data_IF_045782797188
#
_entry.id   IF_045782797188
#
_cell.length_a   1.000
_cell.length_b   1.000
_cell.length_c   1.000
_cell.angle_alpha   90.00
_cell.angle_beta   90.00
_cell.angle_gamma   90.00
#
_symmetry.space_group_name_H-M   'P 1'
#
loop_
_entity.id
_entity.type
_entity.pdbx_description
1 polymer ?
#
# COMPACT_ATOMS: atom_id res chain seq x y z
N UNK A 1 9.28 11.10 -1.78
CA UNK A 1 10.04 11.60 -2.59
C UNK A 1 9.23 11.41 -3.84
N UNK A 2 9.00 12.04 -5.06
CA UNK A 2 8.11 12.72 -6.24
C UNK A 2 9.07 12.25 -7.12
N UNK A 3 8.80 11.55 -8.25
CA UNK A 3 9.62 11.69 -9.55
C UNK A 3 8.21 11.92 -10.68
N UNK A 4 8.85 12.88 -11.50
CA UNK A 4 7.73 13.80 -12.11
C UNK A 4 8.03 12.98 -13.25
N UNK A 5 7.21 11.86 -13.84
CA UNK A 5 7.76 11.24 -15.06
C UNK A 5 7.30 11.70 -16.38
N UNK A 6 7.92 11.07 -18.13
CA UNK A 6 7.07 11.49 -19.10
C UNK A 6 7.63 12.98 -19.53
N UNK A 7 9.14 13.07 -19.40
CA UNK A 7 9.36 14.68 -19.91
C UNK A 7 9.82 14.59 -21.60
N UNK A 8 9.65 13.04 -22.13
CA UNK A 8 9.79 12.91 -23.60
C UNK A 8 8.75 13.40 -24.33
N UNK A 9 7.73 13.98 -23.11
CA UNK A 9 6.30 14.56 -23.61
C UNK A 9 5.63 15.94 -23.70
N UNK A 10 5.36 16.46 -24.23
CA UNK A 10 4.91 17.33 -24.21
C UNK A 10 3.72 17.59 -23.03
N UNK A 11 4.05 18.58 -21.75
CA UNK A 11 3.16 18.31 -20.38
C UNK A 11 2.67 19.70 -19.66
N UNK A 12 2.71 19.79 -18.57
CA UNK A 12 2.14 21.41 -17.75
C UNK A 12 3.83 21.69 -17.69
N UNK A 13 3.61 23.23 -17.24
CA UNK A 13 4.57 23.86 -16.72
C UNK A 13 5.50 22.97 -15.72
N UNK A 14 7.14 22.96 -15.51
CA UNK A 14 7.05 22.47 -13.84
C UNK A 14 6.98 23.03 -12.91
N UNK A 15 6.75 24.27 -12.78
CA UNK A 15 6.13 25.00 -12.17
C UNK A 15 4.85 24.86 -11.29
N UNK A 16 4.05 24.48 -12.61
CA UNK A 16 2.32 24.28 -12.00
C UNK A 16 2.51 23.09 -11.79
N UNK A 17 3.08 22.25 -11.83
CA UNK A 17 3.16 20.67 -11.82
C UNK A 17 3.62 20.79 -10.22
N UNK A 18 5.10 21.83 -9.38
CA UNK A 18 4.89 21.75 -8.14
C UNK A 18 3.99 22.31 -7.35
N UNK A 19 3.28 23.24 -7.72
CA UNK A 19 1.90 23.92 -7.22
C UNK A 19 0.96 22.83 -6.86
N UNK A 20 0.76 22.09 -8.42
CA UNK A 20 -0.62 21.08 -8.10
C UNK A 20 -0.03 19.74 -7.45
N UNK A 21 1.23 19.45 -6.73
CA UNK A 21 1.75 18.33 -6.23
C UNK A 21 1.50 19.06 -4.88
N UNK A 22 2.11 20.39 -4.05
CA UNK A 22 1.19 20.80 -2.65
C UNK A 22 -0.24 20.65 -2.37
N UNK A 23 -0.50 21.39 -3.28
CA UNK A 23 -2.11 21.68 -3.68
C UNK A 23 -2.61 20.32 -3.17
N UNK A 24 -2.64 19.08 -4.37
CA UNK A 24 -3.57 17.78 -3.68
C UNK A 24 -2.35 17.17 -3.20
N UNK A 25 -1.32 16.48 -3.13
CA UNK A 25 -0.96 16.12 -2.09
C UNK A 25 -0.59 16.42 -0.60
N UNK A 26 -1.16 17.97 -0.30
CA UNK A 26 -0.82 18.36 1.07
C UNK A 26 0.55 18.02 1.75
N UNK A 27 1.60 18.42 0.85
CA UNK A 27 3.03 18.07 1.27
C UNK A 27 3.67 19.07 0.92
N UNK A 28 4.81 19.87 1.50
CA UNK A 28 5.61 21.06 0.98
C UNK A 28 6.73 19.98 0.51
N UNK A 29 7.12 20.87 -0.89
CA UNK A 29 7.77 20.23 -2.80
C UNK A 29 9.56 20.99 -2.45
N UNK A 30 10.51 19.80 -2.41
CA UNK A 30 11.75 20.67 -3.34
C UNK A 30 12.22 19.93 -4.14
N UNK A 31 12.01 20.69 -5.68
CA UNK A 31 12.92 20.13 -6.44
C UNK A 31 14.41 19.76 -6.27
N UNK A 32 14.95 18.70 -6.71
CA UNK A 32 16.02 18.29 -7.01
C UNK A 32 16.75 17.93 -8.13
N UNK A 33 15.92 17.87 -9.18
CA UNK A 33 16.33 17.82 -10.32
C UNK A 33 15.47 18.87 -10.73
N UNK A 34 16.08 19.88 -12.04
CA UNK A 34 15.07 20.68 -12.72
C UNK A 34 14.72 20.29 -13.96
N UNK A 35 13.69 20.06 -15.47
CA UNK A 35 14.03 19.88 -16.34
C UNK A 35 14.02 21.01 -17.40
N UNK A 36 15.38 20.89 -18.33
CA UNK A 36 15.52 21.59 -19.36
C UNK A 36 14.75 21.69 -20.80
N UNK A 37 13.90 22.44 -20.83
CA UNK A 37 12.54 21.89 -21.39
C UNK A 37 11.96 20.49 -21.31
N UNK A 38 10.70 20.18 -22.06
CA UNK A 38 9.87 19.08 -22.47
C UNK A 38 9.78 18.51 -23.69
N UNK A 39 8.99 17.40 -24.30
CA UNK A 39 8.70 16.53 -25.09
C UNK A 39 10.08 16.43 -26.20
N UNK A 40 9.61 16.69 -27.53
CA UNK A 40 10.71 16.55 -28.62
C UNK A 40 11.78 17.52 -28.59
N UNK A 41 11.56 18.55 -27.36
CA UNK A 41 12.36 20.32 -27.48
C UNK A 41 13.36 19.50 -25.59
N UNK A 42 13.22 18.21 -25.01
CA UNK A 42 13.63 17.71 -23.78
C UNK A 42 15.16 17.64 -24.24
N UNK A 43 16.22 18.55 -23.27
CA UNK A 43 17.10 18.15 -23.46
C UNK A 43 18.14 17.37 -22.14
N UNK A 44 17.47 17.64 -21.46
CA UNK A 44 17.71 16.64 -20.06
C UNK A 44 17.73 17.47 -18.48
N UNK A 45 17.77 16.88 -17.63
CA UNK A 45 17.83 18.03 -16.33
C UNK A 45 19.58 18.20 -15.75
N UNK A 46 18.82 19.01 -14.51
CA UNK A 46 20.07 20.11 -14.21
C UNK A 46 19.67 19.33 -12.92
N UNK A 47 20.48 18.57 -12.09
CA UNK A 47 20.52 18.02 -10.69
C UNK A 47 21.01 19.34 -9.83
N UNK A 48 20.14 19.51 -8.90
CA UNK A 48 20.57 20.40 -8.17
C UNK A 48 21.18 20.12 -6.57
N UNK A 49 20.70 18.88 -6.07
CA UNK A 49 21.67 18.02 -5.30
C UNK A 49 23.06 17.85 -5.46
N UNK A 50 23.47 17.19 -6.48
CA UNK A 50 24.84 17.19 -6.77
C UNK A 50 25.22 18.41 -7.74
N UNK A 51 24.90 19.16 -7.85
CA UNK A 51 25.19 20.13 -9.38
C UNK A 51 25.60 19.40 -10.48
N UNK A 52 25.03 18.54 -10.68
CA UNK A 52 25.43 18.51 -12.35
C UNK A 52 24.69 18.37 -13.27
N UNK A 53 24.84 18.91 -15.00
CA UNK A 53 24.07 18.51 -15.88
C UNK A 53 23.93 16.88 -16.41
N UNK A 54 22.71 16.52 -16.59
CA UNK A 54 22.22 14.74 -17.13
C UNK A 54 21.74 15.56 -18.67
N UNK A 55 22.58 15.40 -19.72
CA UNK A 55 21.97 15.45 -20.67
C UNK A 55 20.79 14.52 -21.51
N UNK A 56 20.04 14.30 -21.62
CA UNK A 56 18.86 13.65 -22.26
C UNK A 56 19.78 13.20 -23.54
N UNK A 57 19.65 11.54 -24.14
CA UNK A 57 19.80 10.92 -25.09
C UNK A 57 18.60 9.88 -24.99
N UNK A 58 17.90 9.53 -26.15
CA UNK A 58 16.85 8.81 -26.03
C UNK A 58 17.50 7.19 -26.76
N UNK A 59 17.55 6.88 -24.98
CA UNK A 59 17.59 5.86 -24.97
C UNK A 59 16.84 4.67 -23.97
N UNK A 60 16.69 3.47 -24.29
CA UNK A 60 16.40 2.16 -23.05
C UNK A 60 17.51 1.67 -22.35
N UNK A 61 18.57 1.66 -22.85
CA UNK A 61 19.74 0.93 -22.41
C UNK A 61 21.08 1.66 -21.60
N UNK A 62 21.25 2.95 -21.77
CA UNK A 62 22.34 3.64 -21.72
C UNK A 62 21.76 4.91 -20.83
N UNK A 63 22.64 5.00 -19.63
CA UNK A 63 22.45 5.64 -18.78
C UNK A 63 23.77 6.76 -19.06
N UNK A 64 23.02 7.83 -19.30
CA UNK A 64 23.96 9.24 -19.60
C UNK A 64 24.75 9.55 -18.82
N UNK A 65 26.02 9.60 -18.58
CA UNK A 65 27.20 10.09 -17.83
C UNK A 65 26.80 11.81 -17.43
N UNK A 66 26.87 11.99 -16.18
CA UNK A 66 26.61 13.08 -15.41
C UNK A 66 27.65 14.26 -15.63
N UNK A 67 27.43 15.14 -16.50
CA UNK A 67 28.75 16.82 -16.28
C UNK A 67 28.39 17.51 -14.69
N UNK A 68 29.37 16.99 -14.26
CA UNK A 68 29.56 17.68 -13.12
C UNK A 68 29.70 19.34 -13.36
N UNK A 69 29.25 20.32 -13.13
CA UNK A 69 29.19 21.73 -13.21
C UNK A 69 28.58 22.70 -12.65
N UNK A 70 28.84 23.69 -12.09
CA UNK A 70 28.04 24.97 -11.59
C UNK A 70 27.29 25.76 -12.69
N UNK A 71 25.91 25.87 -12.22
CA UNK A 71 24.93 26.52 -13.30
C UNK A 71 25.33 27.73 -13.93
N UNK A 72 26.18 28.14 -13.15
CA UNK A 72 26.81 29.55 -13.08
C UNK A 72 28.11 29.37 -14.27
N UNK A 73 28.76 28.34 -14.35
CA UNK A 73 29.96 28.07 -15.60
C UNK A 73 29.29 28.42 -16.98
N UNK A 74 30.19 29.07 -18.23
CA UNK A 74 29.94 29.36 -18.58
C UNK A 74 29.96 27.88 -20.05
N UNK A 75 30.18 26.86 -19.49
CA UNK A 75 30.18 25.33 -20.25
C UNK A 75 28.37 24.79 -20.28
N UNK A 76 27.83 25.45 -18.92
CA UNK A 76 26.45 24.69 -19.49
C UNK A 76 25.95 25.31 -21.00
N UNK A 77 26.05 26.72 -21.32
CA UNK A 77 25.63 27.05 -22.78
C UNK A 77 26.51 25.93 -23.54
N UNK A 78 28.03 25.71 -23.45
CA UNK A 78 28.52 24.74 -24.66
C UNK A 78 27.39 23.37 -24.92
N UNK A 79 26.81 22.66 -23.92
CA UNK A 79 26.14 21.81 -23.62
C UNK A 79 24.41 22.11 -24.18
N UNK A 80 23.90 23.31 -23.97
CA UNK A 80 22.46 23.51 -23.90
C UNK A 80 22.05 24.79 -24.72
N UNK A 81 22.87 25.66 -25.27
CA UNK A 81 22.74 26.52 -26.25
C UNK A 81 22.38 28.18 -25.06
N UNK A 82 22.50 29.01 -25.45
CA UNK A 82 22.32 30.63 -24.41
C UNK A 82 20.97 30.26 -24.28
N UNK A 83 19.99 30.28 -24.71
CA UNK A 83 18.81 30.51 -24.57
C UNK A 83 18.25 29.44 -23.54
N UNK A 84 18.47 28.03 -23.49
CA UNK A 84 18.31 27.40 -22.46
C UNK A 84 18.75 27.59 -21.25
N UNK A 85 20.54 27.77 -21.70
CA UNK A 85 21.08 28.16 -19.86
C UNK A 85 20.70 29.47 -19.18
N UNK A 86 19.73 30.32 -20.03
CA UNK A 86 19.49 31.70 -19.52
C UNK A 86 18.29 30.86 -18.98
N UNK A 87 17.21 30.23 -19.54
CA UNK A 87 16.14 30.23 -18.90
C UNK A 87 16.62 28.91 -17.79
N UNK A 88 17.35 28.15 -17.93
CA UNK A 88 17.83 27.24 -16.92
C UNK A 88 18.48 28.11 -15.53
N UNK A 89 19.07 29.00 -15.69
CA UNK A 89 19.92 29.58 -14.60
C UNK A 89 18.24 31.08 -13.37
N UNK A 90 17.54 31.46 -14.45
CA UNK A 90 16.44 31.73 -14.31
C UNK A 90 15.35 31.57 -13.36
N UNK A 91 15.57 30.01 -13.67
CA UNK A 91 14.46 29.14 -13.11
C UNK A 91 14.81 28.32 -11.92
N UNK A 92 16.04 28.38 -12.01
CA UNK A 92 16.92 27.51 -10.66
C UNK A 92 16.83 28.80 -9.91
N UNK A 93 17.35 30.57 -9.89
CA UNK A 93 17.31 31.29 -9.30
C UNK A 93 15.85 31.24 -8.58
N UNK A 94 15.05 31.39 -9.47
CA UNK A 94 13.77 31.47 -8.47
C UNK A 94 13.60 30.46 -7.54
N UNK A 95 13.86 28.81 -7.83
CA UNK A 95 13.66 27.72 -6.84
C UNK A 95 14.17 27.90 -5.38
N UNK A 96 15.75 28.73 -6.15
CA UNK A 96 16.42 28.93 -4.40
C UNK A 96 15.74 29.94 -3.59
N UNK A 97 15.08 30.90 -4.32
CA UNK A 97 14.51 32.11 -3.91
C UNK A 97 12.66 31.37 -3.19
N UNK A 98 12.18 30.72 -4.04
CA UNK A 98 10.81 30.66 -3.25
C UNK A 98 10.78 29.38 -2.51
N UNK A 99 11.26 28.30 -2.95
CA UNK A 99 11.90 26.83 -2.06
C UNK A 99 12.62 26.79 -1.02
N UNK A 100 12.40 26.47 0.25
CA UNK A 100 13.63 26.35 1.37
C UNK A 100 14.69 25.43 0.72
N UNK A 101 15.72 25.24 1.59
CA UNK A 101 16.63 24.19 0.95
C UNK A 101 16.09 22.77 1.46
N UNK A 102 16.67 21.67 0.93
CA UNK A 102 16.27 20.12 1.26
C UNK A 102 17.11 20.09 2.70
N UNK A 103 15.50 20.08 3.24
CA UNK A 103 15.77 19.76 4.99
C UNK A 103 15.27 17.50 5.07
N UNK A 104 16.56 17.25 5.83
CA UNK A 104 16.16 16.13 6.09
C UNK A 104 15.24 15.58 7.11
N UNK A 105 15.28 15.78 7.99
CA UNK A 105 14.18 16.01 9.29
C UNK A 105 12.97 16.14 8.88
N UNK A 106 12.39 16.86 8.04
CA UNK A 106 11.25 17.39 7.07
C UNK A 106 10.77 16.54 6.07
N UNK A 107 11.57 15.75 5.26
CA UNK A 107 11.21 15.00 4.98
C UNK A 107 11.22 13.69 5.72
N UNK A 108 12.09 12.81 6.67
CA UNK A 108 11.52 12.09 7.36
C UNK A 108 10.79 12.01 8.38
N UNK A 109 9.74 13.12 8.46
CA UNK A 109 8.92 13.56 9.01
C UNK A 109 7.46 13.65 8.26
N UNK A 110 7.82 13.53 6.78
CA UNK A 110 6.88 13.39 5.78
C UNK A 110 6.41 14.87 5.24
N UNK A 111 7.08 15.45 5.60
CA UNK A 111 6.49 17.33 5.40
C UNK A 111 7.34 17.71 4.14
N UNK A 112 7.74 17.04 3.83
CA UNK A 112 8.69 17.62 2.90
C UNK A 112 8.91 16.53 1.65
N UNK A 113 8.46 16.66 0.67
CA UNK A 113 8.84 15.34 -0.56
C UNK A 113 9.66 16.22 -1.61
N UNK A 114 11.08 15.49 -1.76
CA UNK A 114 11.93 16.23 -2.75
C UNK A 114 11.45 15.46 -4.26
N UNK A 115 11.36 16.15 -5.11
CA UNK A 115 10.77 16.18 -6.18
C UNK A 115 12.14 15.83 -7.71
N UNK A 116 11.97 14.93 -8.46
CA UNK A 116 13.12 14.56 -9.71
C UNK A 116 12.18 14.55 -10.82
N UNK A 117 12.59 14.56 -12.22
CA UNK A 117 12.29 15.05 -13.53
C UNK A 117 13.14 14.38 -14.19
N UNK A 118 12.08 13.04 -15.05
CA UNK A 118 12.93 12.77 -15.99
C UNK A 118 11.49 11.19 -16.80
N UNK A 119 12.36 10.85 -17.39
CA UNK A 119 11.34 9.89 -18.34
C UNK A 119 12.20 8.58 -17.89
N UNK A 120 11.69 7.66 -17.58
CA UNK A 120 11.46 6.09 -17.09
C UNK A 120 11.41 5.10 -18.38
N UNK A 121 10.54 5.81 -19.32
CA UNK A 121 10.59 4.82 -20.39
C UNK A 121 11.95 4.96 -21.41
N UNK A 122 12.80 6.16 -20.81
CA UNK A 122 13.86 5.87 -21.67
C UNK A 122 15.41 6.13 -20.86
N UNK A 123 14.97 5.12 -19.46
CA UNK A 123 15.77 5.20 -18.30
C UNK A 123 16.41 6.73 -18.10
N UNK A 124 15.51 7.58 -18.23
CA UNK A 124 16.95 8.82 -17.73
C UNK A 124 15.82 9.83 -16.69
N UNK A 125 16.94 10.03 -15.76
CA UNK A 125 16.55 10.66 -14.24
C UNK A 125 16.23 9.61 -13.36
N UNK A 126 16.26 8.37 -13.58
CA UNK A 126 15.66 7.33 -12.54
C UNK A 126 17.38 6.96 -11.88
N UNK A 127 18.05 7.10 -12.31
CA UNK A 127 19.55 6.74 -11.45
C UNK A 127 20.04 7.85 -10.44
N UNK A 128 19.53 9.11 -10.68
CA UNK A 128 19.58 9.93 -10.25
C UNK A 128 19.13 10.23 -9.22
N UNK A 129 17.70 9.82 -8.76
CA UNK A 129 16.57 9.35 -7.90
C UNK A 129 17.05 8.45 -7.13
N UNK A 130 17.42 7.14 -7.70
CA UNK A 130 18.10 6.45 -6.46
C UNK A 130 19.04 6.39 -5.99
N UNK A 131 20.05 7.01 -6.45
CA UNK A 131 21.33 7.65 -6.03
C UNK A 131 20.92 8.01 -4.44
N UNK A 132 19.70 9.26 -5.01
CA UNK A 132 19.31 10.15 -3.54
C UNK A 132 18.60 9.24 -2.24
N UNK A 133 18.13 8.48 -3.07
CA UNK A 133 17.19 7.15 -2.54
C UNK A 133 17.60 6.47 -1.47
N UNK A 134 19.10 5.89 -2.06
CA UNK A 134 19.88 5.74 -0.51
C UNK A 134 20.55 6.28 0.18
N UNK A 135 20.88 7.75 -0.24
CA UNK A 135 21.32 8.15 0.53
C UNK A 135 20.29 8.94 2.28
N UNK A 136 18.96 9.32 1.46
CA UNK A 136 18.59 10.23 2.05
C UNK A 136 17.18 9.14 2.70
N UNK A 137 16.70 7.90 2.10
CA UNK A 137 16.10 7.41 2.88
C UNK A 137 15.42 7.01 3.93
N UNK A 138 14.65 6.47 5.27
CA UNK A 138 15.37 5.81 6.18
C UNK A 138 15.58 4.44 6.21
N UNK A 139 16.20 4.19 6.84
CA UNK A 139 16.65 2.87 6.84
C UNK A 139 15.21 1.87 8.33
N UNK A 140 15.57 0.64 8.23
CA UNK A 140 14.36 0.18 9.20
C UNK A 140 13.62 0.87 10.58
N UNK A 141 12.81 1.47 10.44
CA UNK A 141 12.66 2.24 12.04
C UNK A 141 11.66 1.51 12.77
N UNK A 142 11.71 1.42 14.26
CA UNK A 142 10.63 0.94 15.19
C UNK A 142 9.80 1.01 14.60
N UNK A 143 8.53 0.04 15.35
CA UNK A 143 7.53 -0.01 15.13
C UNK A 143 6.86 -0.43 16.41
N UNK A 144 5.18 0.15 16.58
CA UNK A 144 5.01 0.11 17.49
C UNK A 144 4.34 -0.82 17.70
N UNK A 145 3.66 -1.87 18.75
CA UNK A 145 3.10 -2.97 19.06
C UNK A 145 2.02 -2.48 20.31
N UNK A 146 1.30 -3.41 20.78
CA UNK A 146 0.33 -3.11 22.19
C UNK A 146 1.04 -2.94 23.19
N UNK A 147 2.30 -3.88 23.19
CA UNK A 147 3.25 -3.90 24.35
C UNK A 147 3.98 -2.79 24.74
N UNK A 148 5.20 -2.57 23.66
CA UNK A 148 6.09 -1.79 23.60
C UNK A 148 6.31 -1.26 21.88
N UNK A 149 7.41 -0.47 21.87
CA UNK A 149 8.19 -0.31 20.59
C UNK A 149 8.95 -1.17 20.32
N UNK A 150 9.18 -1.49 19.31
CA UNK A 150 9.94 -2.77 19.00
C UNK A 150 10.84 -2.35 18.08
N UNK A 151 12.44 -2.11 18.66
CA UNK A 151 13.72 -1.65 17.64
C UNK A 151 14.21 -2.37 16.76
N UNK A 152 14.59 -1.85 15.64
CA UNK A 152 15.18 -2.68 14.37
C UNK A 152 16.64 -3.54 14.35
N UNK A 153 16.81 -3.46 15.80
CA UNK A 153 18.36 -3.33 16.43
C UNK A 153 18.33 -4.26 17.27
N UNK A 154 17.15 -5.11 17.52
CA UNK A 154 17.07 -5.80 18.62
C UNK A 154 17.24 -7.62 18.16
N UNK A 155 18.10 -8.11 18.74
CA UNK A 155 18.84 -9.38 18.14
C UNK A 155 17.40 -10.55 17.81
N UNK A 156 16.28 -10.36 18.72
CA UNK A 156 15.54 -11.35 18.60
C UNK A 156 14.70 -11.40 17.50
N UNK A 157 14.39 -12.15 16.84
CA UNK A 157 13.17 -11.98 15.29
C UNK A 157 11.96 -11.54 16.15
N UNK A 158 11.47 -10.67 15.40
CA UNK A 158 9.98 -10.43 14.94
C UNK A 158 9.71 -9.94 13.55
N UNK A 159 8.28 -10.34 12.93
CA UNK A 159 7.72 -9.73 12.68
C UNK A 159 6.33 -9.42 11.81
N UNK A 160 5.54 -8.70 11.30
CA UNK A 160 4.31 -9.62 10.89
C UNK A 160 3.55 -9.73 9.57
N UNK A 161 2.40 -10.42 9.00
CA UNK A 161 2.38 -10.88 7.91
C UNK A 161 1.65 -9.97 7.28
N UNK A 162 1.66 -8.79 6.52
CA UNK A 162 1.29 -7.67 5.98
C UNK A 162 0.42 -7.69 5.01
N UNK A 163 0.80 -8.95 3.70
CA UNK A 163 0.12 -9.50 2.52
C UNK A 163 0.06 -10.44 2.37
N UNK A 164 -1.09 -11.15 2.13
CA UNK A 164 -1.40 -12.93 1.58
C UNK A 164 -1.75 -12.79 -0.11
N UNK A 165 -1.11 -14.10 -0.36
CA UNK A 165 -1.39 -14.20 -1.55
C UNK A 165 -1.93 -15.63 -2.11
N UNK A 166 -3.09 -16.30 -2.67
CA UNK A 166 -2.81 -17.18 -2.99
C UNK A 166 -2.84 -17.72 -4.74
N UNK A 167 -2.60 -18.59 -4.72
CA UNK A 167 -2.62 -19.11 -6.64
C UNK A 167 -1.35 -18.56 -7.46
N UNK A 168 -0.11 -18.31 -6.80
CA UNK A 168 0.48 -16.76 -7.64
C UNK A 168 0.93 -18.13 -8.84
N UNK A 169 1.10 -19.40 -8.80
CA UNK A 169 1.53 -20.29 -9.69
C UNK A 169 0.00 -21.32 -9.89
N UNK A 170 -0.68 -21.17 -11.21
CA UNK A 170 -1.87 -21.58 -11.55
C UNK A 170 -1.63 -23.40 -11.58
N UNK A 171 -0.33 -23.87 -11.51
CA UNK A 171 -0.22 -25.43 -10.92
C UNK A 171 -0.24 -25.95 -9.58
N UNK A 172 0.19 -25.13 -8.89
CA UNK A 172 0.47 -25.09 -7.41
C UNK A 172 -0.36 -24.18 -6.57
N UNK A 173 -1.79 -24.50 -6.14
CA UNK A 173 -2.63 -23.98 -5.33
C UNK A 173 -2.01 -23.22 -3.83
N UNK A 174 -0.61 -22.94 -4.10
CA UNK A 174 0.21 -22.26 -2.95
C UNK A 174 -0.45 -21.09 -2.59
N UNK A 175 -0.39 -20.92 -1.33
CA UNK A 175 -0.43 -19.82 -0.63
C UNK A 175 0.74 -18.78 0.16
N UNK A 176 0.98 -17.27 -0.21
CA UNK A 176 2.42 -17.27 0.19
C UNK A 176 2.27 -15.97 1.16
N UNK A 177 2.21 -16.25 2.54
CA UNK A 177 2.10 -14.67 3.86
C UNK A 177 3.05 -13.88 3.55
N UNK A 178 3.04 -12.64 2.89
CA UNK A 178 4.16 -12.13 3.46
C UNK A 178 4.14 -11.37 4.36
N UNK A 179 5.53 -11.82 5.08
CA UNK A 179 6.26 -10.87 6.26
C UNK A 179 7.47 -10.20 6.12
N UNK A 180 6.66 -8.73 6.55
CA UNK A 180 8.08 -8.37 7.30
C UNK A 180 8.86 -8.00 8.43
N UNK A 181 10.40 -7.99 8.25
CA UNK A 181 10.72 -8.15 9.35
C UNK A 181 10.85 -6.98 9.88
N UNK A 182 10.38 -6.78 11.08
CA UNK A 182 10.72 -6.12 12.03
C UNK A 182 11.89 -5.62 13.21
N UNK A 183 12.46 -6.69 13.52
CA UNK A 183 13.67 -7.03 14.27
C UNK A 183 14.31 -8.38 14.05
N UNK A 184 15.79 -8.16 14.42
CA UNK A 184 16.03 -9.69 14.55
C UNK A 184 16.67 -10.02 13.31
N UNK A 185 16.69 -11.21 13.36
CA UNK A 185 17.10 -12.58 11.94
C UNK A 185 16.39 -13.58 11.93
N UNK A 186 15.39 -13.15 10.67
CA UNK A 186 14.73 -14.63 10.09
C UNK A 186 15.60 -15.80 9.62
N UNK A 187 15.44 -16.94 9.92
CA UNK A 187 16.46 -18.00 9.56
C UNK A 187 15.16 -19.22 9.24
N UNK A 188 15.92 -20.07 8.41
CA UNK A 188 15.45 -20.82 7.49
C UNK A 188 15.45 -22.04 8.68
N UNK A 189 14.73 -22.72 8.46
CA UNK A 189 14.15 -23.95 9.62
C UNK A 189 14.65 -23.80 11.49
N UNK A 190 14.52 -22.66 11.49
CA UNK A 190 14.08 -21.88 13.08
C UNK A 190 12.50 -22.37 13.65
N UNK A 191 12.58 -22.32 14.90
CA UNK A 191 11.00 -22.50 15.33
C UNK A 191 10.61 -20.97 15.63
N UNK A 192 9.39 -20.33 15.24
CA UNK A 192 8.91 -18.99 15.47
C UNK A 192 7.04 -19.19 16.29
N UNK A 193 7.66 -18.95 17.09
CA UNK A 193 5.88 -18.43 17.82
C UNK A 193 5.05 -17.50 17.27
N UNK A 194 3.76 -18.50 16.48
CA UNK A 194 2.75 -17.79 16.14
C UNK A 194 2.13 -16.95 17.02
N UNK A 195 1.95 -15.76 17.36
CA UNK A 195 1.29 -15.14 18.86
C UNK A 195 -0.24 -15.62 19.14
N UNK A 196 -0.73 -15.88 17.89
CA UNK A 196 -2.60 -15.42 17.40
C UNK A 196 -2.62 -17.24 18.26
N UNK A 197 -1.51 -18.42 17.42
CA UNK A 197 -2.17 -19.58 18.37
C UNK A 197 -1.52 -20.06 19.21
N UNK A 198 -0.62 -19.46 19.51
CA UNK A 198 0.27 -19.50 20.82
C UNK A 198 1.46 -20.83 20.29
N UNK A 199 1.38 -20.71 18.97
CA UNK A 199 2.04 -22.21 18.86
C UNK A 199 3.76 -21.73 18.08
N UNK A 200 4.67 -23.48 18.18
CA UNK A 200 5.41 -22.82 17.26
C UNK A 200 5.69 -23.50 15.76
N UNK A 201 6.04 -22.47 14.88
CA UNK A 201 6.05 -22.93 13.58
C UNK A 201 7.30 -23.32 13.09
N UNK A 202 7.67 -23.78 11.88
CA UNK A 202 9.33 -24.00 11.54
C UNK A 202 8.56 -23.86 9.67
N UNK A 203 9.78 -23.28 9.11
CA UNK A 203 9.69 -22.80 7.57
C UNK A 203 10.82 -23.53 6.91
N UNK A 204 10.67 -24.38 5.92
CA UNK A 204 11.70 -25.25 5.61
C UNK A 204 12.11 -24.36 4.06
N UNK A 205 10.72 -23.78 3.21
CA UNK A 205 11.06 -23.21 2.37
C UNK A 205 10.85 -21.79 2.04
N UNK A 206 11.15 -20.95 2.90
CA UNK A 206 10.78 -19.62 2.97
C UNK A 206 11.09 -18.70 1.59
N UNK A 207 10.57 -18.16 1.10
CA UNK A 207 11.19 -17.30 -0.09
C UNK A 207 10.84 -15.99 -0.24
N UNK A 208 12.42 -15.17 -0.65
CA UNK A 208 12.70 -14.09 -1.33
C UNK A 208 12.01 -14.09 -2.69
N UNK A 209 11.76 -12.66 -2.74
CA UNK A 209 10.94 -12.14 -3.99
C UNK A 209 11.94 -11.06 -4.66
N UNK A 210 13.10 -11.54 -5.64
CA UNK A 210 14.31 -10.92 -6.03
C UNK A 210 13.59 -10.73 -7.47
N UNK A 211 12.88 -9.24 -8.01
CA UNK A 211 12.70 -9.48 -9.30
C UNK A 211 11.29 -10.30 -9.87
N UNK A 212 12.09 -11.13 -10.35
CA UNK A 212 11.09 -11.75 -11.13
C UNK A 212 11.04 -13.65 -10.49
N UNK A 213 12.22 -13.30 -10.34
CA UNK A 213 12.35 -15.34 -9.30
C UNK A 213 12.24 -15.04 -7.67
N UNK A 214 11.80 -16.41 -7.52
CA UNK A 214 11.13 -16.60 -6.40
C UNK A 214 12.71 -17.64 -5.72
N UNK A 215 13.30 -17.33 -5.21
CA UNK A 215 14.56 -18.33 -4.45
C UNK A 215 14.57 -18.33 -3.12
N UNK A 216 14.92 -19.42 -2.65
CA UNK A 216 14.82 -19.61 -0.76
C UNK A 216 15.37 -19.16 -0.25
N UNK A 217 15.47 -18.58 0.67
CA UNK A 217 15.65 -17.73 1.64
C UNK A 217 16.78 -18.65 2.85
N UNK A 218 17.74 -17.96 2.94
CA UNK A 218 18.10 -19.14 4.54
C UNK A 218 18.23 -18.13 5.58
N UNK A 219 18.35 -16.52 5.48
CA UNK A 219 18.24 -15.89 6.06
C UNK A 219 17.66 -14.00 5.80
N UNK A 220 17.01 -13.72 6.86
CA UNK A 220 16.48 -11.98 6.82
C UNK A 220 16.78 -11.14 7.57
N UNK A 221 16.82 -9.87 7.51
CA UNK A 221 17.21 -8.97 8.62
C UNK A 221 15.93 -8.05 8.67
N UNK A 222 15.65 -7.07 9.35
CA UNK A 222 14.79 -5.93 9.90
C UNK A 222 14.79 -4.88 8.61
N UNK A 223 13.57 -5.05 7.67
CA UNK A 223 13.06 -4.47 6.80
C UNK A 223 13.12 -5.68 5.57
N UNK A 224 13.84 -6.31 5.15
CA UNK A 224 13.31 -7.62 4.23
C UNK A 224 11.51 -7.78 4.63
N UNK A 225 11.34 -8.25 3.16
CA UNK A 225 9.91 -9.10 3.13
C UNK A 225 10.56 -10.57 2.79
N UNK A 226 10.10 -11.74 3.75
CA UNK A 226 9.83 -12.87 3.40
C UNK A 226 8.69 -13.68 2.90
N UNK A 227 8.45 -14.31 2.11
CA UNK A 227 7.36 -15.11 1.41
C UNK A 227 7.54 -16.65 2.42
N UNK A 228 6.38 -16.29 2.99
CA UNK A 228 6.20 -18.06 4.30
C UNK A 228 4.96 -18.85 3.47
N UNK A 229 5.67 -20.07 2.95
CA UNK A 229 4.28 -21.10 2.67
C UNK A 229 3.30 -20.99 3.40
N UNK A 230 2.01 -20.73 3.13
CA UNK A 230 0.79 -20.79 4.00
C UNK A 230 -0.34 -21.20 3.19
N UNK A 231 -0.94 -22.32 3.90
CA UNK A 231 -2.11 -23.37 4.27
C UNK A 231 -3.27 -23.06 4.61
N UNK A 232 -3.35 -22.12 4.84
CA UNK A 232 -4.77 -21.41 5.37
C UNK A 232 -4.27 -20.92 6.72
N UNK A 233 -3.01 -20.48 7.43
CA UNK A 233 -2.86 -20.62 8.92
C UNK A 233 -2.90 -19.32 8.96
N UNK A 234 -2.60 -18.34 8.54
CA UNK A 234 -2.01 -17.04 8.26
C UNK A 234 -3.10 -15.70 7.81
N UNK A 235 -3.32 -14.85 8.94
CA UNK A 235 -4.07 -13.93 8.90
C UNK A 235 -3.11 -12.58 8.31
N UNK A 236 -3.54 -11.57 7.68
CA UNK A 236 -2.93 -10.33 7.85
C UNK A 236 -3.25 -9.70 9.32
N UNK A 237 -2.00 -9.20 9.53
CA UNK A 237 -1.78 -8.97 11.06
C UNK A 237 -1.60 -10.10 12.08
N UNK A 238 -1.33 -11.15 11.35
CA UNK A 238 -0.72 -12.43 12.44
C UNK A 238 0.66 -11.94 12.45
N UNK A 239 1.77 -12.28 13.95
CA UNK A 239 2.66 -11.34 14.25
C UNK A 239 3.16 -13.00 14.72
N UNK A 240 4.72 -13.14 14.06
CA UNK A 240 5.75 -14.23 14.36
C UNK A 240 6.49 -13.14 15.07
N UNK A 241 6.82 -13.97 16.05
CA UNK A 241 8.28 -13.79 17.13
C UNK A 241 9.32 -15.40 17.35
N UNK A 242 10.37 -14.52 18.07
CA UNK A 242 11.24 -15.67 18.59
C UNK A 242 10.78 -15.53 19.53
N UNK A 243 9.55 -15.80 20.60
CA UNK A 243 8.91 -16.30 21.94
C UNK A 243 8.09 -14.86 22.49
N UNK A 244 8.47 -14.42 22.07
CA UNK A 244 7.81 -13.25 22.82
C UNK A 244 6.54 -13.26 22.09
N UNK A 245 5.12 -12.78 23.38
CA UNK A 245 3.71 -11.86 22.46
C UNK A 245 4.19 -10.95 22.30
N UNK A 246 3.69 -10.47 21.03
CA UNK A 246 3.78 -8.62 19.99
C UNK A 246 2.50 -9.41 19.46
N UNK A 247 2.01 -8.27 19.76
CA UNK A 247 0.69 -7.52 18.71
C UNK A 247 0.97 -6.65 17.71
N UNK A 248 1.65 -6.30 16.73
CA UNK A 248 1.94 -4.87 15.71
C UNK A 248 0.81 -4.20 15.45
N UNK A 249 0.74 -2.65 15.38
CA UNK A 249 0.01 -1.90 15.28
C UNK A 249 -0.03 -1.27 13.50
N UNK A 250 -1.47 -1.30 13.51
CA UNK A 250 -1.26 -0.24 12.01
C UNK A 250 -1.32 -0.13 10.76
N UNK A 251 -1.85 -1.99 10.45
CA UNK A 251 -2.15 -2.48 9.51
C UNK A 251 -3.49 -2.17 9.42
N UNK A 252 -3.26 -1.23 8.18
CA UNK A 252 -5.16 -0.28 8.18
C UNK A 252 -6.28 -1.34 7.85
N UNK A 253 -7.56 -1.76 8.41
CA UNK A 253 -8.50 -2.44 8.06
C UNK A 253 -9.08 -1.15 7.56
N UNK A 254 -10.03 -1.63 6.14
CA UNK A 254 -9.95 -0.79 5.69
C UNK A 254 -12.06 -0.64 5.42
N UNK A 255 -12.21 0.41 5.91
CA UNK A 255 -13.99 0.33 5.88
C UNK A 255 -14.24 0.21 4.62
N UNK A 256 -15.43 -0.42 4.06
CA UNK A 256 -15.94 -0.88 2.99
C UNK A 256 -16.59 0.15 2.53
N UNK A 257 -16.40 1.31 1.54
CA UNK A 257 -17.41 2.02 0.99
C UNK A 257 -18.63 1.80 -0.41
N UNK A 258 -18.40 0.69 -0.73
CA UNK A 258 -19.02 0.41 -1.72
C UNK A 258 -19.31 -1.10 -1.76
N UNK A 259 -20.43 -1.41 -1.86
CA UNK A 259 -21.10 -2.42 -1.41
C UNK A 259 -21.90 -3.37 -2.75
N UNK A 260 -21.68 -4.98 -2.75
CA UNK A 260 -22.45 -5.32 -3.94
C UNK A 260 -23.15 -6.89 -3.08
N UNK A 261 -24.33 -7.55 -3.53
CA UNK A 261 -24.15 -9.02 -3.30
C UNK A 261 -23.47 -9.47 -4.44
N UNK A 262 -22.96 -10.88 -3.66
CA UNK A 262 -22.45 -11.63 -4.99
C UNK A 262 -23.16 -13.16 -4.87
N UNK A 263 -24.02 -13.32 -5.76
CA UNK A 263 -24.80 -14.34 -6.77
C UNK A 263 -24.39 -14.93 -7.79
N UNK A 264 -24.49 -16.92 -7.29
CA UNK A 264 -24.12 -17.28 -7.97
C UNK A 264 -24.56 -17.40 -9.49
N UNK A 265 -23.39 -17.74 -10.50
CA UNK A 265 -24.17 -17.38 -11.79
C UNK A 265 -24.35 -19.03 -12.24
N UNK A 266 -23.66 -19.99 -11.68
CA UNK A 266 -23.95 -21.46 -12.32
C UNK A 266 -24.31 -21.87 -10.84
N UNK A 267 -24.60 -22.63 -10.80
CA UNK A 267 -25.69 -23.30 -9.53
C UNK A 267 -24.77 -24.97 -9.39
N UNK A 268 -24.56 -25.06 -10.39
CA UNK A 268 -23.40 -26.28 -10.09
C UNK A 268 -21.91 -26.46 -9.46
N UNK A 269 -21.56 -24.67 -9.50
CA UNK A 269 -20.52 -24.55 -8.76
C UNK A 269 -20.49 -23.36 -7.57
N UNK A 270 -21.31 -23.46 -6.82
CA UNK A 270 -21.62 -23.27 -5.43
C UNK A 270 -20.58 -23.45 -4.53
N UNK A 271 -20.44 -24.63 -4.31
CA UNK A 271 -18.81 -25.07 -3.50
C UNK A 271 -17.62 -24.08 -4.20
N UNK A 272 -17.42 -23.95 -5.12
CA UNK A 272 -16.24 -23.59 -6.21
C UNK A 272 -15.93 -21.78 -5.63
N UNK A 273 -17.30 -21.58 -5.74
CA UNK A 273 -17.72 -20.20 -5.37
C UNK A 273 -17.32 -20.10 -4.36
N UNK A 274 -17.81 -20.36 -3.21
CA UNK A 274 -17.95 -20.50 -1.66
C UNK A 274 -16.48 -20.28 -1.16
N UNK A 275 -15.71 -21.41 -1.62
CA UNK A 275 -14.33 -21.29 -1.43
C UNK A 275 -13.52 -20.48 -1.63
N UNK A 276 -13.69 -20.05 -3.15
CA UNK A 276 -13.20 -19.33 -4.04
C UNK A 276 -12.81 -17.57 -3.07
N UNK A 277 -14.50 -17.05 -2.99
CA UNK A 277 -15.23 -15.88 -1.80
C UNK A 277 -13.97 -16.21 -0.74
N UNK A 278 -14.27 -17.33 0.07
CA UNK A 278 -13.55 -17.13 1.82
C UNK A 278 -12.40 -16.87 1.70
N UNK A 279 -11.50 -17.56 0.85
CA UNK A 279 -10.04 -17.60 -0.17
C UNK A 279 -9.73 -16.25 -0.30
N UNK A 280 -10.25 -15.78 -1.15
CA UNK A 280 -9.67 -13.90 -1.60
C UNK A 280 -9.96 -13.21 -0.30
N UNK A 281 -10.92 -13.57 0.57
CA UNK A 281 -11.48 -12.00 1.72
C UNK A 281 -10.40 -13.06 2.54
N UNK A 282 -9.25 -13.52 3.01
CA UNK A 282 -8.50 -14.28 3.87
C UNK A 282 -7.32 -13.59 3.04
N UNK A 283 -7.13 -13.10 1.76
CA UNK A 283 -5.96 -11.97 1.08
C UNK A 283 -6.61 -11.01 1.47
N UNK A 284 -6.99 -10.57 2.07
CA UNK A 284 -7.76 -9.03 2.34
C UNK A 284 -8.43 -8.49 1.33
N UNK A 285 -8.46 -8.97 0.09
CA UNK A 285 -8.90 -8.32 -1.47
C UNK A 285 -10.62 -7.36 -0.80
N UNK A 286 -10.97 -7.87 -0.22
CA UNK A 286 -12.20 -7.25 0.02
C UNK A 286 -12.49 -7.38 1.94
N UNK A 287 -13.97 -7.09 1.84
CA UNK A 287 -14.75 -7.69 3.08
C UNK A 287 -16.14 -8.24 2.87
N UNK A 288 -16.26 -9.76 3.53
CA UNK A 288 -17.29 -10.21 3.74
C UNK A 288 -18.32 -9.79 4.58
N UNK A 289 -19.48 -10.02 4.26
CA UNK A 289 -20.41 -10.06 5.06
C UNK A 289 -21.97 -10.92 4.67
N UNK A 290 -22.39 -11.70 5.82
CA UNK A 290 -23.37 -12.43 5.80
C UNK A 290 -24.89 -11.98 6.80
N UNK A 291 -25.58 -11.15 5.36
CA UNK A 291 -27.01 -10.84 6.07
C UNK A 291 -27.94 -11.70 6.60
N UNK A 292 -28.42 -11.43 7.73
CA UNK A 292 -29.42 -12.13 8.75
C UNK A 292 -30.18 -12.18 8.01
N UNK A 293 -31.12 -10.80 7.91
CA UNK A 293 -32.77 -11.21 7.08
C UNK A 293 -32.60 -12.56 6.13
N UNK A 294 -32.09 -12.36 5.42
CA UNK A 294 -31.96 -13.27 3.67
C UNK A 294 -30.59 -14.30 3.70
N UNK A 295 -29.78 -14.47 4.20
CA UNK A 295 -28.84 -14.95 4.25
C UNK A 295 -27.91 -15.11 3.35
N UNK A 296 -28.23 -13.46 2.61
CA UNK A 296 -27.18 -12.97 1.21
C UNK A 296 -25.96 -13.27 1.89
N UNK A 297 -25.08 -13.31 0.63
CA UNK A 297 -23.46 -12.68 0.90
C UNK A 297 -23.31 -11.20 0.06
N UNK A 298 -22.64 -10.40 1.17
CA UNK A 298 -22.81 -8.77 0.68
C UNK A 298 -21.10 -9.01 0.73
N UNK A 299 -20.32 -8.28 -0.08
CA UNK A 299 -18.89 -8.06 -0.73
C UNK A 299 -18.83 -6.36 -0.12
N UNK A 300 -17.80 -5.66 0.49
CA UNK A 300 -17.36 -4.49 0.63
C UNK A 300 -16.38 -4.35 0.35
N UNK A 301 -16.05 -3.34 -1.07
CA UNK A 301 -14.38 -2.78 -1.10
C UNK A 301 -14.13 -1.60 -0.94
N UNK A 302 -13.48 -0.94 -0.99
CA UNK A 302 -12.87 0.35 -0.78
C UNK A 302 -13.27 0.84 -2.71
N UNK A 303 -12.93 -0.05 -3.48
CA UNK A 303 -13.00 0.72 -4.76
C UNK A 303 -13.40 0.02 -5.93
N UNK A 304 -14.14 0.02 -6.98
CA UNK A 304 -15.01 -0.43 -7.86
C UNK A 304 -13.92 -1.93 -8.73
N UNK A 305 -12.96 -1.34 -8.90
CA UNK A 305 -11.45 -2.62 -9.35
C UNK A 305 -11.77 -3.83 -8.40
N UNK A 306 -11.75 -3.35 -7.57
CA UNK A 306 -11.69 -4.57 -6.72
C UNK A 306 -12.91 -5.82 -7.01
N UNK A 307 -14.00 -5.45 -7.03
CA UNK A 307 -15.47 -6.15 -7.64
C UNK A 307 -14.87 -7.06 -9.37
N UNK A 308 -13.80 -6.34 -9.97
CA UNK A 308 -13.67 -6.59 -11.16
C UNK A 308 -12.79 -7.91 -11.06
N UNK A 309 -11.32 -7.61 -9.92
CA UNK A 309 -10.30 -8.30 -9.58
C UNK A 309 -11.31 -9.77 -8.83
N UNK A 310 -12.03 -9.72 -8.06
CA UNK A 310 -12.87 -10.53 -7.45
C UNK A 310 -13.69 -11.55 -8.45
N UNK A 311 -14.25 -11.44 -9.81
CA UNK A 311 -14.45 -11.81 -10.44
C UNK A 311 -14.19 -12.56 -11.57
N UNK A 312 -12.51 -11.73 -11.96
CA UNK A 312 -11.72 -12.35 -12.33
C UNK A 312 -10.86 -13.95 -11.90
N UNK A 313 -10.54 -13.50 -10.50
CA UNK A 313 -9.86 -14.17 -9.80
C UNK A 313 -10.99 -15.43 -9.53
N UNK A 314 -12.02 -15.23 -9.46
CA UNK A 314 -13.27 -16.10 -9.43
C UNK A 314 -13.23 -17.60 -10.36
N UNK A 315 -13.41 -16.43 -11.39
CA UNK A 315 -13.45 -17.57 -12.61
C UNK A 315 -12.62 -18.27 -13.17
N UNK A 316 -11.31 -17.51 -13.13
CA UNK A 316 -9.80 -17.79 -13.51
C UNK A 316 -9.01 -18.70 -12.45
N UNK A 317 -8.96 -18.80 -11.05
CA UNK A 317 -8.61 -19.67 -9.77
C UNK A 317 -9.50 -20.74 -9.48
N UNK A 318 -10.50 -20.58 -9.66
CA UNK A 318 -11.55 -21.41 -9.08
C UNK A 318 -12.17 -21.85 -10.38
N UNK A 319 -12.78 -21.55 -11.31
CA UNK A 319 -13.81 -21.54 -11.84
C UNK A 319 -15.30 -21.76 -11.88
N UNK A 320 -15.18 -20.33 -11.04
CA UNK A 320 -16.63 -19.77 -10.68
C UNK A 320 -17.04 -19.13 -10.80
N UNK A 321 -18.03 -18.87 -11.91
CA UNK A 321 -18.61 -17.21 -12.01
C UNK A 321 -19.69 -16.42 -11.22
N UNK A 322 -19.28 -15.29 -11.05
CA UNK A 322 -20.44 -14.62 -10.26
C UNK A 322 -21.29 -13.51 -11.10
N UNK A 323 -22.22 -13.56 -10.40
CA UNK A 323 -22.78 -11.86 -10.59
C UNK A 323 -22.85 -10.73 -9.60
N UNK A 324 -22.52 -9.83 -9.74
CA UNK A 324 -22.68 -8.21 -8.75
C UNK A 324 -24.48 -8.07 -9.32
N UNK A 325 -24.97 -8.15 -7.98
CA UNK A 325 -26.07 -7.02 -7.79
C UNK A 325 -26.30 -6.24 -6.80
N UNK A 326 -26.15 -4.65 -7.30
CA UNK A 326 -26.19 -3.73 -6.24
C UNK A 326 -27.20 -3.88 -5.08
N UNK A 327 -26.17 -3.45 -3.94
CA UNK A 327 -27.22 -3.04 -2.73
C UNK A 327 -26.87 -1.11 -2.51
N UNK A 328 -27.96 -0.45 -2.20
CA UNK A 328 -27.82 1.21 -1.18
C UNK A 328 -26.88 0.80 -0.17
N UNK A 329 -25.91 0.81 0.59
CA UNK A 329 -25.21 0.73 1.59
C UNK A 329 -24.55 2.27 1.89
N UNK A 330 -24.46 2.77 2.79
CA UNK A 330 -23.66 3.81 3.32
C UNK A 330 -22.24 3.39 3.74
N UNK A 331 -22.89 2.43 5.02
CA UNK A 331 -21.66 2.18 5.98
C UNK A 331 -22.09 0.81 6.38
N UNK A 332 -20.71 0.01 6.64
CA UNK A 332 -20.75 -1.32 7.74
C UNK A 332 -20.43 -0.95 8.76
N UNK A 333 -21.04 -0.83 9.97
CA UNK A 333 -20.68 -0.55 11.23
C UNK A 333 -20.30 -1.82 12.52
N UNK A 334 -19.44 -2.17 12.73
CA UNK A 334 -19.42 -2.91 13.43
C UNK A 334 -20.18 -2.63 15.02
N UNK A 335 -20.91 -3.59 15.64
CA UNK A 335 -21.14 -3.36 16.76
C UNK A 335 -21.02 -4.11 18.14
N UNK A 336 -20.68 -3.42 18.98
CA UNK A 336 -20.37 -4.03 20.91
C UNK A 336 -20.80 -3.16 21.61
N UNK A 337 -21.63 -3.99 22.55
CA UNK A 337 -22.08 -3.17 23.88
C UNK A 337 -22.01 -4.14 25.41
N UNK A 338 -21.65 -3.44 26.25
CA UNK A 338 -21.94 -3.85 27.57
C UNK A 338 -23.28 -4.12 28.17
N UNK A 339 -24.35 -3.81 27.50
CA UNK A 339 -25.39 -3.97 27.76
C UNK A 339 -26.32 -4.80 27.03
N UNK A 340 -26.04 -5.99 26.78
CA UNK A 340 -26.45 -7.21 26.08
C UNK A 340 -28.13 -6.94 26.20
N UNK A 341 -28.74 -6.77 26.86
CA UNK A 341 -30.35 -6.51 26.56
C UNK A 341 -30.32 -5.19 25.66
N UNK A 342 -29.64 -4.19 25.08
CA UNK A 342 -29.94 -2.78 24.49
C UNK A 342 -29.52 -3.85 23.14
N UNK A 343 -28.60 -4.38 23.54
CA UNK A 343 -27.72 -4.66 22.18
C UNK A 343 -28.81 -5.61 21.01
N UNK A 344 -29.58 -6.65 22.10
CA UNK A 344 -30.61 -8.01 21.54
C UNK A 344 -31.50 -6.85 20.80
N UNK A 345 -32.09 -5.78 21.72
CA UNK A 345 -33.13 -4.75 21.39
C UNK A 345 -32.87 -4.05 20.24
N UNK A 346 -31.67 -3.93 19.59
CA UNK A 346 -30.95 -3.08 18.50
C UNK A 346 -31.26 -4.20 17.73
N UNK A 347 -30.89 -4.90 17.45
CA UNK A 347 -30.54 -6.41 16.79
C UNK A 347 -32.12 -6.54 15.85
N UNK A 348 -32.92 -6.85 17.17
CA UNK A 348 -34.47 -7.22 16.97
C UNK A 348 -34.92 -5.94 15.73
N UNK A 349 -34.82 -5.08 16.19
CA UNK A 349 -35.37 -3.51 15.71
C UNK A 349 -34.77 -3.17 14.41
N UNK A 350 -33.51 -3.22 14.06
CA UNK A 350 -32.45 -3.44 13.23
C UNK A 350 -32.19 -4.66 12.42
N UNK A 351 -32.77 -5.80 12.26
CA UNK A 351 -33.15 -6.84 11.91
C UNK A 351 -32.41 -7.05 10.37
N UNK A 352 -33.11 -6.30 9.47
CA UNK A 352 -33.01 -6.36 8.01
C UNK A 352 -32.04 -5.76 7.50
N UNK A 353 -30.73 -4.92 8.78
CA UNK A 353 -29.66 -4.45 8.04
C UNK A 353 -28.21 -5.03 9.36
N UNK A 354 -29.11 -6.00 9.72
CA UNK A 354 -27.82 -7.02 10.53
C UNK A 354 -27.27 -7.47 9.40
N UNK A 355 -25.80 -7.41 9.42
CA UNK A 355 -24.76 -8.70 9.03
C UNK A 355 -24.16 -9.24 9.80
N UNK A 356 -23.87 -10.45 9.89
CA UNK A 356 -22.14 -10.85 9.94
C UNK A 356 -20.76 -10.91 9.45
N UNK A 357 -20.44 -10.52 9.96
CA UNK A 357 -18.47 -10.68 9.37
C UNK A 357 -17.91 -11.99 9.12
N UNK A 358 -16.83 -11.89 8.70
CA UNK A 358 -16.44 -13.74 8.44
C UNK A 358 -16.40 -14.59 9.84
N UNK A 359 -15.90 -13.23 10.85
CA UNK A 359 -15.61 -13.74 12.07
C UNK A 359 -16.90 -14.19 12.86
N UNK A 360 -18.10 -13.83 12.80
CA UNK A 360 -19.26 -13.81 13.51
C UNK A 360 -19.58 -13.00 14.24
N UNK A 361 -18.95 -11.51 13.93
CA UNK A 361 -19.07 -10.55 14.72
C UNK A 361 -20.93 -9.44 14.16
N UNK A 362 -21.43 -8.93 14.88
CA UNK A 362 -22.18 -7.96 14.65
C UNK A 362 -22.01 -6.73 13.97
N UNK A 363 -22.69 -6.57 12.76
CA UNK A 363 -22.13 -5.22 11.86
C UNK A 363 -23.70 -5.10 11.63
N UNK A 364 -23.84 -3.67 11.81
CA UNK A 364 -24.50 -3.23 11.12
C UNK A 364 -24.76 -2.17 9.58
N UNK A 365 -25.41 -2.62 9.34
CA UNK A 365 -25.64 -1.86 7.86
C UNK A 365 -26.49 -0.82 7.59
N UNK A 366 -25.35 0.10 7.46
CA UNK A 366 -26.17 1.73 7.28
C UNK A 366 -26.39 1.69 6.10
N UNK A 367 -27.95 2.22 5.88
CA UNK A 367 -27.90 2.77 4.15
C UNK A 367 -27.81 4.13 3.97
N UNK A 368 -27.72 5.19 4.81
CA UNK A 368 -27.42 6.26 4.59
C UNK A 368 -27.05 7.24 5.88
N UNK A 369 -26.36 8.04 5.94
CA UNK A 369 -25.84 8.94 7.30
C UNK A 369 -26.77 9.37 8.21
N UNK A 370 -27.90 9.57 7.91
CA UNK A 370 -29.44 9.68 8.56
C UNK A 370 -29.56 8.45 9.63
N UNK A 371 -29.93 7.64 9.22
CA UNK A 371 -30.57 6.00 9.91
C UNK A 371 -29.49 5.88 11.08
N UNK A 372 -27.58 6.29 10.41
CA UNK A 372 -26.74 5.61 11.56
C UNK A 372 -26.59 7.09 12.34
N UNK A 373 -26.94 8.32 11.87
CA UNK A 373 -26.77 8.81 13.33
C UNK A 373 -28.08 9.04 14.23
N UNK A 374 -29.16 8.27 13.61
CA UNK A 374 -30.75 7.79 14.81
C UNK A 374 -29.98 6.59 15.12
N UNK A 375 -29.86 5.96 15.23
CA UNK A 375 -29.63 4.51 15.38
C UNK A 375 -28.20 4.81 17.03
N UNK A 376 -27.30 5.94 16.53
CA UNK A 376 -25.86 6.11 17.86
C UNK A 376 -26.90 7.21 18.64
N UNK A 377 -27.76 7.99 18.58
CA UNK A 377 -28.71 8.91 19.54
C UNK A 377 -29.70 7.70 20.02
N UNK A 378 -30.82 6.48 19.54
CA UNK A 378 -31.50 5.87 20.32
C UNK A 378 -30.95 4.75 21.26
N UNK A 379 -29.69 4.46 20.71
CA UNK A 379 -29.12 3.35 21.41
C UNK A 379 -27.25 3.54 21.81
N UNK A 380 -27.30 4.52 22.78
CA UNK A 380 -26.15 5.54 23.71
C UNK A 380 -25.25 4.55 24.17
N UNK A 381 -25.78 3.16 24.60
CA UNK A 381 -24.90 2.38 25.01
C UNK A 381 -24.25 1.59 24.14
N UNK A 382 -24.61 1.40 22.88
CA UNK A 382 -23.55 0.49 21.94
C UNK A 382 -22.76 1.24 21.30
N UNK A 383 -21.70 0.87 20.71
CA UNK A 383 -20.01 1.49 20.64
C UNK A 383 -20.41 0.98 18.49
N UNK A 384 -19.89 1.85 18.08
CA UNK A 384 -20.41 1.81 16.44
C UNK A 384 -18.98 1.94 16.15
N UNK A 385 -18.37 1.05 15.13
CA UNK A 385 -16.95 0.69 15.09
C UNK A 385 -16.51 0.94 13.42
N UNK A 386 -15.83 1.83 12.59
CA UNK A 386 -16.03 2.04 11.70
C UNK A 386 -14.38 1.14 10.98
N UNK A 387 -14.01 0.42 11.49
CA UNK A 387 -12.71 -0.60 10.94
C UNK A 387 -13.10 -1.87 11.73
N UNK A 388 -12.64 -2.95 11.17
CA UNK A 388 -12.58 -4.04 12.05
C UNK A 388 -11.54 -4.56 12.88
N UNK A 389 -10.87 -3.68 13.26
CA UNK A 389 -9.33 -3.50 14.20
C UNK A 389 -9.96 -2.90 15.25
N UNK A 390 -11.02 -3.10 15.92
CA UNK A 390 -11.40 -2.07 17.09
C UNK A 390 -11.30 -3.08 18.70
#
# INVERSE_FOLDING_TARGET
MIFVNKLDREGKDPFEILDELEEELQVAVRPLSWPIDMGERFKGVYNLYQNSLDLYQPSKQIVTESVHLNIQSPEVERHIGAKLSEKLRSDVELISEVYPGFNREEYLAGKLAPVFFGSALNNFGVKELLDCFVEIAPSPRAVQTEERVVDPYEESFSGFVFKIHANMDPNHRSCIAFVKVCSGRFERNVNYKHVRYSRLMKFSSPTAFMAQKKEILDEAFAGDIVGLPDNGNFKIGDTLTAGEDLHFKGLPSFSPEMFKYIENADPMKSKQLQKGVEQLMDEGVAQLFTNQFNGRKIIGTVGQLQFEVIQYRLLHEYGAQCRWEPINLYKACWIESDDAAQLEDFKKRKYQYMAKDKEGRDVFLAESNYLLMMAQQDFKNIAFHFNSEF
#
